data_IF_106055064547
#
_entry.id   IF_106055064547
#
_cell.length_a   1.000
_cell.length_b   1.000
_cell.length_c   1.000
_cell.angle_alpha   90.00
_cell.angle_beta   90.00
_cell.angle_gamma   90.00
#
_symmetry.space_group_name_H-M   'P 1'
#
loop_
_entity.id
_entity.type
_entity.pdbx_description
1 polymer ?
#
# COMPACT_ATOMS: atom_id res chain seq x y z
N UNK A 1 -0.86 1.99 38.13
CA UNK A 1 -0.48 2.90 37.59
C UNK A 1 0.84 3.39 38.38
N UNK A 2 2.18 3.16 37.94
CA UNK A 2 3.60 2.92 38.84
C UNK A 2 4.30 4.34 38.20
N UNK A 3 4.77 5.04 39.01
CA UNK A 3 5.82 6.05 38.35
C UNK A 3 6.94 5.93 39.53
N UNK A 4 8.08 5.84 38.73
CA UNK A 4 9.44 5.82 39.67
C UNK A 4 10.39 6.43 38.66
N UNK A 5 11.65 6.45 39.65
CA UNK A 5 12.93 7.05 38.75
C UNK A 5 13.48 6.20 37.91
N UNK A 6 14.04 6.84 37.04
CA UNK A 6 14.63 5.97 35.90
C UNK A 6 15.30 4.97 35.99
N UNK A 7 16.27 5.40 37.54
CA UNK A 7 17.19 4.24 38.00
C UNK A 7 16.59 3.46 38.96
N UNK A 8 15.17 3.27 39.48
CA UNK A 8 14.01 2.17 39.85
C UNK A 8 13.31 1.44 39.02
N UNK A 9 13.16 2.23 37.37
CA UNK A 9 12.35 1.21 36.02
C UNK A 9 13.03 -0.51 36.04
N UNK A 10 14.43 -0.40 36.28
CA UNK A 10 14.75 -2.00 35.80
C UNK A 10 14.22 -2.80 36.95
N UNK A 11 14.35 -2.21 38.24
CA UNK A 11 13.49 -2.70 39.48
C UNK A 11 12.62 -3.04 39.23
N UNK A 12 11.44 -2.47 38.86
CA UNK A 12 9.80 -2.51 38.87
C UNK A 12 9.80 -3.02 37.79
N UNK A 13 10.43 -3.53 36.93
CA UNK A 13 10.29 -3.97 35.55
C UNK A 13 10.26 -5.41 35.64
N UNK A 14 11.26 -6.29 36.36
CA UNK A 14 11.57 -7.03 36.69
C UNK A 14 10.55 -7.74 37.94
N UNK A 15 10.05 -7.46 38.87
CA UNK A 15 9.22 -7.29 39.42
C UNK A 15 7.45 -7.66 38.76
N UNK A 16 7.29 -6.56 37.86
CA UNK A 16 6.22 -6.72 36.97
C UNK A 16 5.84 -7.72 36.05
N UNK A 17 7.28 -8.19 35.31
CA UNK A 17 7.51 -9.28 34.62
C UNK A 17 7.52 -10.56 35.10
N UNK A 18 7.81 -10.78 36.52
CA UNK A 18 7.47 -11.92 37.25
C UNK A 18 6.46 -12.37 37.81
N UNK A 19 5.47 -10.90 38.42
CA UNK A 19 3.93 -11.39 38.92
C UNK A 19 3.00 -12.24 38.33
N UNK A 20 2.41 -13.20 38.53
CA UNK A 20 1.22 -13.71 37.64
C UNK A 20 0.41 -13.13 37.04
N UNK A 21 0.14 -12.94 36.13
CA UNK A 21 -1.22 -12.02 35.34
C UNK A 21 -2.36 -12.61 36.10
N UNK A 22 -3.04 -11.66 36.53
CA UNK A 22 -4.39 -11.36 37.18
C UNK A 22 -5.54 -12.32 36.09
N UNK A 23 -6.89 -12.61 36.17
CA UNK A 23 -7.51 -13.59 35.56
C UNK A 23 -7.76 -12.62 34.05
N UNK A 24 -7.77 -13.15 32.75
CA UNK A 24 -7.78 -12.25 31.82
C UNK A 24 -9.33 -11.73 31.75
N UNK A 25 -9.88 -10.40 31.57
CA UNK A 25 -11.20 -9.88 31.35
C UNK A 25 -11.63 -10.56 30.02
N UNK A 26 -13.14 -10.27 29.89
CA UNK A 26 -13.48 -10.64 28.91
C UNK A 26 -13.75 -9.65 28.07
N UNK A 27 -12.78 -10.13 27.03
CA UNK A 27 -11.92 -9.55 25.71
C UNK A 27 -13.54 -9.40 24.63
N UNK A 28 -13.56 -8.14 24.46
CA UNK A 28 -15.12 -7.83 23.23
C UNK A 28 -14.33 -8.53 21.96
N UNK A 29 -15.26 -8.91 21.41
CA UNK A 29 -15.47 -9.53 20.23
C UNK A 29 -14.39 -9.00 18.74
N UNK A 30 -14.52 -7.42 18.79
CA UNK A 30 -13.72 -6.89 18.05
C UNK A 30 -12.37 -6.41 18.33
N UNK A 31 -12.20 -6.49 19.82
CA UNK A 31 -10.64 -6.41 19.84
C UNK A 31 -10.09 -7.66 19.50
N UNK A 32 -10.45 -8.65 19.92
CA UNK A 32 -9.68 -10.58 19.54
C UNK A 32 -9.67 -10.31 18.27
N UNK A 33 -10.74 -9.67 17.10
CA UNK A 33 -10.26 -9.45 15.57
C UNK A 33 -9.28 -8.65 15.14
N UNK A 34 -9.44 -7.71 15.65
CA UNK A 34 -8.02 -6.64 15.62
C UNK A 34 -6.44 -7.20 16.22
N UNK A 35 -6.72 -7.89 17.19
CA UNK A 35 -5.47 -8.63 17.59
C UNK A 35 -5.19 -9.44 16.91
N UNK A 36 -5.65 -10.20 16.11
CA UNK A 36 -5.40 -11.37 15.47
C UNK A 36 -5.28 -10.87 14.28
N UNK A 37 -6.01 -10.03 13.24
CA UNK A 37 -5.48 -9.03 12.26
C UNK A 37 -4.00 -8.40 12.02
N UNK A 38 -4.08 -7.91 13.62
CA UNK A 38 -2.67 -7.19 14.11
C UNK A 38 -1.37 -8.67 13.94
N UNK A 39 -1.70 -9.66 14.58
CA UNK A 39 -1.05 -10.68 14.45
C UNK A 39 -0.47 -11.57 13.36
N UNK A 40 -1.06 -10.78 12.53
CA UNK A 40 -1.28 -11.63 10.97
C UNK A 40 -1.87 -13.07 11.70
N UNK A 41 -2.43 -13.37 12.11
CA UNK A 41 -2.84 -14.71 12.67
C UNK A 41 -4.24 -14.83 11.34
N UNK A 42 -3.84 -15.22 9.89
CA UNK A 42 -4.68 -15.26 9.00
C UNK A 42 -5.78 -16.17 9.40
N UNK A 43 -7.20 -15.39 9.83
CA UNK A 43 -7.77 -16.31 8.74
C UNK A 43 -8.31 -16.27 7.71
N UNK A 44 -8.83 -17.18 7.11
CA UNK A 44 -8.92 -17.23 5.04
C UNK A 44 -9.74 -15.41 5.51
N UNK A 45 -9.85 -15.30 3.81
CA UNK A 45 -10.29 -13.35 3.60
C UNK A 45 -12.17 -14.10 4.12
N UNK A 46 -12.36 -15.11 3.78
CA UNK A 46 -13.61 -15.86 4.19
C UNK A 46 -14.20 -15.77 5.25
N UNK A 47 -12.62 -15.97 6.59
CA UNK A 47 -13.43 -15.92 7.81
C UNK A 47 -13.35 -14.41 8.54
N UNK A 48 -13.26 -13.38 8.49
CA UNK A 48 -12.77 -12.04 8.14
C UNK A 48 -14.51 -11.08 7.45
N UNK A 49 -14.69 -12.13 6.25
CA UNK A 49 -15.74 -11.23 5.70
C UNK A 49 -16.57 -11.12 6.55
N UNK A 50 -17.51 -10.48 6.22
CA UNK A 50 -19.12 -10.24 7.67
C UNK A 50 -18.46 -9.76 9.61
N UNK A 51 -17.27 -9.88 9.68
CA UNK A 51 -16.83 -9.28 10.72
C UNK A 51 -16.35 -7.89 11.00
N UNK A 52 -15.75 -7.60 9.60
CA UNK A 52 -15.14 -6.47 9.55
C UNK A 52 -15.79 -5.17 9.58
N UNK A 53 -17.09 -4.90 8.88
CA UNK A 53 -18.22 -3.98 8.38
C UNK A 53 -18.58 -4.24 7.31
N UNK A 54 -19.56 -3.54 6.41
CA UNK A 54 -20.18 -3.55 5.37
C UNK A 54 -19.23 -3.55 4.42
N UNK A 55 -19.52 -4.40 3.06
CA UNK A 55 -18.31 -4.52 2.31
C UNK A 55 -18.69 -2.84 1.14
N UNK A 56 -17.71 -2.28 1.08
CA UNK A 56 -17.52 -1.18 0.31
C UNK A 56 -16.88 -1.15 -1.42
N UNK A 57 -17.10 -0.03 -2.29
CA UNK A 57 -16.26 -0.40 -3.57
C UNK A 57 -14.95 -0.05 -3.76
N UNK A 58 -14.45 0.42 -2.65
CA UNK A 58 -13.18 1.23 -2.31
C UNK A 58 -12.15 0.08 -2.29
N UNK A 59 -10.99 0.24 -2.65
CA UNK A 59 -9.80 -0.79 -2.46
C UNK A 59 -9.18 0.27 -1.76
N UNK A 60 -7.98 -0.70 -0.75
CA UNK A 60 -7.07 -0.33 -0.10
C UNK A 60 -5.72 0.09 -1.03
N UNK A 61 -5.06 1.67 -0.58
CA UNK A 61 -4.11 2.16 -1.58
C UNK A 61 -2.87 0.98 -1.14
N UNK A 62 -2.62 0.73 -0.17
CA UNK A 62 -1.40 -0.06 0.66
C UNK A 62 -1.46 -1.30 0.17
N UNK A 63 -2.63 -1.73 0.09
CA UNK A 63 -2.20 -3.65 0.12
C UNK A 63 -3.02 -3.81 -1.43
N UNK A 64 -4.02 -2.59 -1.96
CA UNK A 64 -4.69 -2.96 -3.47
C UNK A 64 -5.91 -4.26 -2.70
N UNK A 65 -5.96 -4.49 -1.38
CA UNK A 65 -6.95 -5.07 -1.19
C UNK A 65 -8.40 -4.25 -1.09
N UNK A 66 -9.69 -5.31 -0.95
CA UNK A 66 -11.23 -5.08 -0.96
C UNK A 66 -11.33 -3.81 0.65
N UNK A 67 -11.85 -3.09 0.97
CA UNK A 67 -12.14 -2.06 2.10
C UNK A 67 -13.59 -2.56 2.35
N UNK A 68 -13.79 -2.76 3.78
CA UNK A 68 -15.01 -2.47 4.72
C UNK A 68 -15.11 -1.24 5.22
N UNK A 69 -16.38 -0.56 5.12
CA UNK A 69 -16.73 0.67 5.65
C UNK A 69 -17.53 0.19 7.08
N UNK A 70 -17.26 1.08 8.17
CA UNK A 70 -17.62 0.80 9.75
C UNK A 70 -17.99 2.35 10.31
N UNK A 71 -19.18 2.51 10.59
CA UNK A 71 -20.10 2.98 11.19
C UNK A 71 -19.64 3.35 12.49
N UNK A 72 -18.31 4.17 12.81
CA UNK A 72 -17.97 4.76 14.07
C UNK A 72 -18.13 5.73 15.02
N UNK A 73 -20.02 5.78 15.44
CA UNK A 73 -20.80 7.13 15.77
C UNK A 73 -20.69 7.91 14.76
N UNK A 74 -20.42 9.51 14.59
CA UNK A 74 -20.14 10.14 13.62
C UNK A 74 -19.27 9.87 12.43
N UNK A 75 -18.14 9.00 12.75
CA UNK A 75 -17.30 8.68 11.98
C UNK A 75 -17.39 7.65 11.01
N UNK A 76 -17.52 7.88 10.20
CA UNK A 76 -17.25 6.58 9.22
C UNK A 76 -15.77 6.01 8.87
N UNK A 77 -15.38 5.10 8.98
CA UNK A 77 -13.77 4.29 8.80
C UNK A 77 -13.87 2.91 7.66
N UNK A 78 -12.58 3.00 6.93
CA UNK A 78 -12.31 2.31 6.29
C UNK A 78 -11.54 1.22 6.46
N UNK A 79 -11.54 -0.09 6.30
CA UNK A 79 -10.67 -1.07 7.33
C UNK A 79 -10.38 -2.19 6.42
N UNK A 80 -9.08 -2.37 5.92
CA UNK A 80 -8.81 -3.69 5.05
C UNK A 80 -8.80 -4.83 5.84
N UNK A 81 -8.67 -6.32 5.18
CA UNK A 81 -8.33 -7.70 5.59
C UNK A 81 -6.76 -7.42 6.35
N UNK A 82 -6.20 -6.71 6.14
CA UNK A 82 -4.33 -7.26 6.59
C UNK A 82 -3.88 -5.65 7.79
N UNK A 83 -5.74 -4.93 8.09
CA UNK A 83 -5.52 -3.79 8.88
C UNK A 83 -5.29 -2.34 8.79
N UNK A 84 -4.97 -1.93 7.50
CA UNK A 84 -5.13 -0.89 7.07
C UNK A 84 -6.54 0.01 7.44
N UNK A 85 -6.50 1.30 8.08
CA UNK A 85 -7.68 1.80 8.63
C UNK A 85 -7.70 3.47 8.31
N UNK A 86 -8.64 3.94 7.56
CA UNK A 86 -8.75 5.60 7.37
C UNK A 86 -9.93 5.92 7.50
N UNK A 87 -9.78 6.77 7.83
CA UNK A 87 -11.02 7.81 7.84
C UNK A 87 -11.35 8.12 6.51
N UNK A 88 -12.82 8.97 5.86
CA UNK A 88 -13.26 9.49 4.60
C UNK A 88 -11.95 10.36 3.64
N UNK A 89 -11.84 11.37 4.49
CA UNK A 89 -10.37 12.14 3.76
C UNK A 89 -8.66 11.31 3.67
N UNK A 90 -9.13 11.11 4.50
CA UNK A 90 -7.71 10.63 4.77
C UNK A 90 -7.65 9.18 3.92
N UNK A 91 -8.89 8.22 3.85
CA UNK A 91 -8.80 7.75 2.38
C UNK A 91 -8.61 8.38 0.68
N UNK A 92 -9.32 9.51 0.87
CA UNK A 92 -8.99 10.19 -0.74
C UNK A 92 -8.05 10.65 -0.84
N UNK A 93 -7.31 11.24 0.36
CA UNK A 93 -5.53 11.68 0.18
C UNK A 93 -4.67 10.39 0.18
N UNK A 94 -4.94 9.23 0.83
CA UNK A 94 -3.94 7.95 0.18
C UNK A 94 -4.30 7.91 -0.70
N UNK A 95 -5.55 7.48 -1.88
CA UNK A 95 -5.88 7.69 -3.63
C UNK A 95 -5.13 8.47 -4.44
N UNK A 96 -4.85 9.74 -3.75
CA UNK A 96 -4.65 10.83 -4.46
C UNK A 96 -2.97 10.50 -4.63
N UNK A 97 -2.18 10.07 -3.34
CA UNK A 97 -0.78 9.39 -3.19
C UNK A 97 -0.42 8.32 -4.10
N UNK A 98 -1.00 7.27 -4.17
CA UNK A 98 -1.10 5.84 -4.78
C UNK A 98 -1.25 6.60 -6.62
N UNK A 99 -2.56 7.10 -6.78
CA UNK A 99 -2.42 7.55 -8.10
C UNK A 99 -1.16 8.26 -8.71
N UNK A 100 -0.83 8.90 -7.94
CA UNK A 100 0.88 9.42 -8.11
C UNK A 100 1.91 8.56 -8.06
N UNK A 101 1.95 7.88 -7.33
CA UNK A 101 2.97 6.72 -7.32
C UNK A 101 3.10 6.01 -8.26
N UNK A 102 1.85 5.32 -8.88
CA UNK A 102 1.71 4.52 -10.19
C UNK A 102 1.79 5.58 -11.16
N UNK A 103 1.70 6.82 -11.43
CA UNK A 103 2.02 7.32 -12.78
C UNK A 103 3.63 8.09 -12.52
N UNK A 104 4.60 7.89 -11.59
CA UNK A 104 6.07 7.92 -11.10
C UNK A 104 6.27 6.41 -11.73
N UNK A 105 5.46 5.02 -11.22
CA UNK A 105 6.31 4.09 -11.68
C UNK A 105 5.96 3.79 -13.13
N UNK A 106 4.70 4.34 -13.68
CA UNK A 106 4.48 3.88 -15.32
C UNK A 106 5.55 4.86 -16.05
N UNK A 107 6.06 6.01 -15.31
CA UNK A 107 6.54 7.25 -16.22
C UNK A 107 8.46 6.19 -16.55
N UNK A 108 8.97 5.76 -15.02
CA UNK A 108 10.28 4.82 -15.07
C UNK A 108 10.00 3.46 -16.38
N UNK A 109 8.40 3.04 -15.86
CA UNK A 109 8.67 2.22 -16.86
C UNK A 109 8.69 2.39 -18.60
N UNK A 110 7.93 3.36 -19.12
CA UNK A 110 8.60 3.66 -20.18
C UNK A 110 9.64 4.18 -20.66
N UNK A 111 10.52 4.86 -19.62
CA UNK A 111 11.72 5.22 -19.69
C UNK A 111 12.55 4.21 -20.35
N UNK A 112 12.48 3.52 -19.38
CA UNK A 112 13.04 1.84 -19.56
C UNK A 112 13.06 0.73 -20.52
N UNK A 113 11.65 1.03 -20.96
CA UNK A 113 11.12 0.62 -22.35
C UNK A 113 11.78 1.39 -23.53
N UNK A 114 12.19 2.34 -23.71
CA UNK A 114 12.75 3.44 -24.39
C UNK A 114 13.93 2.89 -24.57
N UNK A 115 14.53 2.80 -23.62
CA UNK A 115 16.11 3.04 -23.58
C UNK A 115 16.17 1.51 -24.21
N UNK A 116 15.75 0.31 -23.71
CA UNK A 116 15.89 -0.88 -24.22
C UNK A 116 15.51 -1.13 -25.37
N UNK A 117 14.88 -0.74 -26.09
CA UNK A 117 14.31 -1.02 -27.62
C UNK A 117 15.19 0.41 -28.71
N UNK A 118 15.80 1.20 -28.07
CA UNK A 118 16.68 1.93 -28.69
C UNK A 118 18.25 0.83 -28.50
N UNK A 119 18.57 0.37 -27.63
CA UNK A 119 19.50 -0.28 -27.58
C UNK A 119 19.72 -1.73 -28.62
N UNK A 120 17.93 -2.28 -28.50
CA UNK A 120 18.05 -3.40 -29.31
C UNK A 120 18.15 -2.99 -30.37
N UNK A 121 17.40 -1.59 -30.81
CA UNK A 121 17.25 -1.18 -32.45
C UNK A 121 19.39 -0.74 -33.10
N UNK A 122 20.03 -0.68 -32.10
CA UNK A 122 21.34 -0.76 -32.52
C UNK A 122 21.86 -1.91 -33.14
N UNK A 123 21.61 -2.69 -32.08
CA UNK A 123 22.12 -4.32 -31.91
C UNK A 123 21.77 -4.61 -33.18
N UNK A 124 20.30 -4.81 -33.58
CA UNK A 124 19.87 -5.77 -34.53
C UNK A 124 19.90 -4.58 -35.98
N UNK A 125 20.94 -3.27 -36.10
CA UNK A 125 20.96 -2.46 -37.41
C UNK A 125 22.85 -3.34 -37.87
N UNK A 126 23.40 -3.22 -36.27
CA UNK A 126 24.51 -3.86 -36.48
C UNK A 126 24.90 -5.47 -36.99
N UNK A 127 23.71 -6.03 -37.20
CA UNK A 127 23.21 -7.79 -37.30
C UNK A 127 22.97 -7.46 -38.96
N UNK A 128 22.91 -6.18 -39.36
CA UNK A 128 21.64 -6.38 -40.98
C UNK A 128 20.44 -6.47 -40.74
N UNK A 129 19.69 -6.62 -40.03
CA UNK A 129 18.40 -7.00 -39.54
C UNK A 129 17.49 -5.47 -39.30
N UNK A 130 17.69 -4.61 -40.60
CA UNK A 130 16.77 -3.59 -40.56
C UNK A 130 16.03 -3.45 -40.31
N UNK A 131 14.90 -4.30 -40.69
CA UNK A 131 13.50 -4.22 -40.59
C UNK A 131 12.82 -4.14 -38.78
N UNK A 132 13.41 -5.32 -38.57
CA UNK A 132 13.65 -5.24 -36.88
C UNK A 132 14.13 -3.92 -36.06
N UNK A 133 15.43 -3.38 -36.88
CA UNK A 133 15.54 -2.32 -36.48
C UNK A 133 15.03 -1.19 -36.22
N UNK A 134 14.32 -0.93 -37.57
CA UNK A 134 13.43 0.31 -37.82
C UNK A 134 12.37 0.16 -36.84
N UNK A 135 11.73 -1.30 -36.52
CA UNK A 135 10.73 -1.47 -35.77
C UNK A 135 10.91 -1.21 -34.60
N UNK A 136 11.82 -1.54 -33.58
CA UNK A 136 12.07 -1.16 -32.68
C UNK A 136 12.57 0.34 -32.29
N UNK A 137 13.01 1.14 -32.90
CA UNK A 137 13.39 2.46 -32.96
C UNK A 137 12.23 2.85 -33.01
N UNK A 138 11.04 2.51 -33.84
CA UNK A 138 9.59 3.24 -33.43
C UNK A 138 8.95 2.69 -32.08
N UNK A 139 9.41 1.94 -31.74
CA UNK A 139 8.55 1.84 -30.29
C UNK A 139 9.36 2.22 -29.54
N UNK A 140 11.10 2.79 -29.36
CA UNK A 140 11.36 3.48 -28.77
C UNK A 140 10.77 5.12 -28.87
N UNK A 141 10.50 5.81 -29.72
CA UNK A 141 9.99 6.39 -30.17
C UNK A 141 8.10 6.75 -29.08
N UNK A 142 7.19 5.77 -29.50
CA UNK A 142 6.56 6.04 -29.08
C UNK A 142 6.32 6.06 -27.24
N UNK A 143 7.29 4.78 -26.50
CA UNK A 143 7.51 5.23 -25.16
C UNK A 143 8.08 6.31 -24.80
N UNK A 144 9.05 7.21 -25.64
CA UNK A 144 9.44 8.39 -24.96
C UNK A 144 8.08 9.11 -25.38
N UNK A 145 7.05 9.06 -26.37
CA UNK A 145 6.21 10.16 -26.13
C UNK A 145 5.15 9.95 -25.52
N UNK A 146 5.32 8.26 -24.76
CA UNK A 146 3.96 8.10 -23.76
C UNK A 146 4.71 8.95 -22.29
N UNK A 147 6.11 8.69 -21.85
CA UNK A 147 7.17 9.25 -21.19
C UNK A 147 6.61 10.80 -20.81
N UNK A 148 6.74 11.39 -21.99
CA UNK A 148 6.75 12.66 -21.63
C UNK A 148 4.80 13.49 -21.42
N UNK A 149 4.07 12.67 -22.13
CA UNK A 149 2.57 12.94 -21.92
C UNK A 149 2.36 12.47 -20.37
N UNK A 150 3.06 11.30 -19.34
CA UNK A 150 2.98 10.89 -18.05
C UNK A 150 3.69 12.19 -17.30
N UNK A 151 4.30 12.74 -17.34
CA UNK A 151 5.22 13.88 -17.06
C UNK A 151 4.81 15.13 -16.84
N UNK A 152 3.87 15.52 -17.76
CA UNK A 152 3.30 16.44 -18.38
C UNK A 152 1.98 16.23 -17.29
N UNK A 153 1.35 14.93 -17.11
CA UNK A 153 0.33 14.81 -16.09
C UNK A 153 0.82 14.88 -14.77
N UNK A 154 2.01 14.51 -14.28
CA UNK A 154 2.52 14.64 -12.87
C UNK A 154 2.45 16.09 -12.83
N UNK A 155 3.45 17.01 -13.47
CA UNK A 155 3.52 18.32 -13.57
C UNK A 155 2.07 19.33 -12.97
N UNK A 156 1.49 18.86 -13.59
CA UNK A 156 -0.46 19.46 -13.48
C UNK A 156 -0.70 18.99 -12.29
N UNK A 157 -0.55 18.03 -11.39
CA UNK A 157 -0.89 17.66 -10.42
C UNK A 157 -0.23 17.68 -8.91
N UNK A 158 1.06 18.24 -9.12
CA UNK A 158 1.91 18.93 -7.97
C UNK A 158 2.05 20.55 -8.19
N UNK A 159 1.39 21.02 -9.05
CA UNK A 159 0.60 22.69 -8.96
C UNK A 159 -0.31 23.27 -8.65
#
# INVERSE_FOLDING_TARGET
NHCVALSEMPGLLRRLASELAGPTPEIPPVIRLEAAIAAQEHGTMEQTEGQLGTPSTFVCPECHGPLWEIEDGPITRYRCHTGHAFGADVLMQAQADDAEQALWSLLRAHQQRAELAKRTAKREAARERHSLASQMAARAAEYEADAKLIEEIIHRRTT
#
